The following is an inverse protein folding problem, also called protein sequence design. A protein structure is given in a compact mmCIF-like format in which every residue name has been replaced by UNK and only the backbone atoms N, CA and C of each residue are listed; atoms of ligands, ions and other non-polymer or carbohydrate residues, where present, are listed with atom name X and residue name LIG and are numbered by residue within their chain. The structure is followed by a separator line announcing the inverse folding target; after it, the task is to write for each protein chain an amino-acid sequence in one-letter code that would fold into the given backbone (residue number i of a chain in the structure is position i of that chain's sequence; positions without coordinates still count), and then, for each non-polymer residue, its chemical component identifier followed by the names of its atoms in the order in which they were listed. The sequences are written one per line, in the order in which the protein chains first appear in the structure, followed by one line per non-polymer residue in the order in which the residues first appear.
data_IF_393364402339
#
_entry.id   IF_393364402339
#
_cell.length_a   1.000
_cell.length_b   1.000
_cell.length_c   1.000
_cell.angle_alpha   90.00
_cell.angle_beta   90.00
_cell.angle_gamma   90.00
#
_symmetry.space_group_name_H-M   'P 1'
#
loop_
_entity.id
_entity.type
_entity.pdbx_description
1 polymer ?
#
# COMPACT_ATOMS: atom_id res chain seq x y z
N UNK A 1 13.91 1.08 -25.54
CA UNK A 1 14.61 2.24 -24.86
C UNK A 1 15.36 1.72 -22.95
N UNK A 2 16.57 2.20 -22.82
CA UNK A 2 16.81 1.12 -21.15
C UNK A 2 15.72 2.58 -20.43
N UNK A 3 15.09 1.72 -19.62
CA UNK A 3 13.93 2.06 -18.60
C UNK A 3 14.47 1.97 -17.25
N UNK A 4 14.47 3.28 -16.67
CA UNK A 4 15.20 3.06 -14.93
C UNK A 4 13.62 3.29 -14.06
N UNK A 5 12.56 1.90 -13.43
CA UNK A 5 11.94 2.60 -12.39
C UNK A 5 12.36 2.55 -10.85
N UNK A 6 12.19 3.49 -10.59
CA UNK A 6 12.89 4.09 -8.93
C UNK A 6 12.07 4.23 -7.81
N UNK A 7 12.53 3.77 -6.49
CA UNK A 7 11.69 3.84 -5.41
C UNK A 7 12.60 4.04 -4.45
N UNK A 8 11.87 3.89 -3.23
CA UNK A 8 12.97 4.12 -1.90
C UNK A 8 13.46 2.69 -1.72
N UNK A 9 12.61 1.26 -2.22
CA UNK A 9 12.23 -0.13 -1.95
C UNK A 9 11.90 -0.65 -3.15
N UNK A 10 12.03 -1.65 -3.26
CA UNK A 10 11.83 -2.61 -4.22
C UNK A 10 11.57 -4.09 -4.27
N UNK A 11 11.42 -5.28 -4.75
CA UNK A 11 11.06 -6.54 -4.35
C UNK A 11 10.48 -7.15 -2.92
N UNK A 12 9.67 -5.56 -2.30
CA UNK A 12 8.87 -6.23 -1.17
C UNK A 12 7.33 -6.13 -1.17
N UNK A 13 6.56 -6.45 0.10
CA UNK A 13 4.91 -6.49 -0.13
C UNK A 13 4.13 -5.07 -0.47
N UNK A 14 4.81 -4.17 0.03
CA UNK A 14 4.39 -3.02 -0.51
C UNK A 14 3.48 -2.80 -1.76
N UNK A 15 2.80 -1.93 -1.62
CA UNK A 15 2.04 -1.71 -3.04
C UNK A 15 2.40 -0.83 -4.15
N UNK A 16 3.23 0.14 -4.12
CA UNK A 16 4.36 0.40 -5.22
C UNK A 16 4.96 -0.61 -5.78
N UNK A 17 6.21 -1.52 -4.91
CA UNK A 17 6.99 -2.58 -5.65
C UNK A 17 6.31 -3.57 -6.39
N UNK A 18 5.09 -3.96 -5.79
CA UNK A 18 3.65 -5.02 -6.66
C UNK A 18 3.61 -4.28 -7.49
N UNK A 19 3.29 -3.10 -8.14
CA UNK A 19 2.72 -2.04 -8.70
C UNK A 19 4.06 -1.92 -9.99
N UNK A 20 5.69 -1.63 -9.47
CA UNK A 20 6.42 -1.55 -10.75
C UNK A 20 6.76 -2.82 -11.09
N UNK A 21 6.89 -3.77 -10.62
CA UNK A 21 7.09 -5.52 -11.03
C UNK A 21 6.08 -5.76 -12.21
N UNK A 22 4.62 -5.56 -12.41
CA UNK A 22 3.66 -5.34 -13.48
C UNK A 22 4.12 -4.51 -14.41
N UNK A 23 4.34 -3.00 -14.38
CA UNK A 23 4.73 -2.01 -15.12
C UNK A 23 6.39 -2.95 -15.42
N UNK A 24 7.45 -2.93 -14.97
CA UNK A 24 8.69 -4.19 -16.04
C UNK A 24 8.47 -4.89 -16.53
N UNK A 25 7.50 -5.86 -16.40
CA UNK A 25 6.53 -6.92 -16.88
C UNK A 25 6.28 -6.31 -18.21
N UNK A 26 5.22 -5.17 -18.27
CA UNK A 26 4.76 -5.20 -19.49
C UNK A 26 5.60 -4.00 -20.51
N UNK A 27 6.75 -3.39 -19.69
CA UNK A 27 7.87 -2.32 -20.65
C UNK A 27 8.83 -3.54 -21.33
N UNK A 28 8.77 -4.85 -20.38
CA UNK A 28 10.11 -5.67 -21.01
C UNK A 28 9.05 -6.66 -22.30
N UNK A 29 7.90 -6.61 -22.23
CA UNK A 29 7.06 -7.34 -23.28
C UNK A 29 7.13 -6.34 -24.40
N UNK A 30 7.04 -5.01 -24.32
CA UNK A 30 6.99 -4.07 -25.01
C UNK A 30 8.41 -4.10 -26.10
N UNK A 31 9.17 -4.94 -25.35
CA UNK A 31 11.38 -4.78 -25.77
C UNK A 31 11.84 -3.52 -25.24
N UNK A 32 11.37 -3.41 -24.14
CA UNK A 32 12.63 -2.13 -23.36
C UNK A 32 13.11 -3.23 -22.28
N UNK A 33 14.34 -2.52 -21.95
CA UNK A 33 15.29 -3.20 -20.96
C UNK A 33 14.96 -2.15 -20.01
N UNK A 34 14.58 -2.76 -18.78
CA UNK A 34 14.33 -2.03 -17.70
C UNK A 34 14.77 -2.72 -16.38
N UNK A 35 15.52 -1.81 -15.40
CA UNK A 35 16.28 -1.64 -14.21
C UNK A 35 15.51 -0.86 -13.51
N UNK A 36 15.64 -1.24 -12.10
CA UNK A 36 15.19 -1.17 -10.74
C UNK A 36 16.09 -0.38 -10.09
N UNK A 37 16.38 0.73 -9.75
CA UNK A 37 16.77 1.74 -8.60
C UNK A 37 16.24 1.70 -7.33
N UNK A 38 16.62 1.79 -6.52
CA UNK A 38 16.43 1.81 -5.21
C UNK A 38 17.49 1.97 -4.19
N UNK A 39 16.88 2.01 -2.72
CA UNK A 39 17.62 2.02 -1.14
C UNK A 39 17.24 0.74 -0.97
N UNK A 40 16.37 -0.53 -1.02
CA UNK A 40 17.02 -1.86 -0.89
C UNK A 40 16.27 -2.38 -2.28
N UNK A 41 16.07 -3.52 -2.33
CA UNK A 41 15.68 -4.40 -3.17
C UNK A 41 15.29 -6.20 -3.10
N UNK A 42 15.08 -6.09 -1.44
CA UNK A 42 14.25 -7.56 -1.27
C UNK A 42 14.56 -8.87 -1.99
N UNK A 43 13.47 -9.35 -2.74
CA UNK A 43 13.88 -10.35 -3.58
C UNK A 43 14.19 -9.80 -5.01
N UNK A 44 14.47 -9.04 -5.54
CA UNK A 44 14.36 -8.35 -6.85
C UNK A 44 15.86 -7.67 -7.28
N UNK A 45 16.33 -7.89 -8.35
CA UNK A 45 17.65 -7.32 -8.49
C UNK A 45 17.49 -5.95 -9.05
N UNK A 46 18.37 -5.02 -8.61
CA UNK A 46 18.61 -3.76 -9.11
C UNK A 46 19.88 -2.81 -8.33
N UNK A 47 19.86 -2.22 -9.07
CA UNK A 47 20.95 -1.15 -8.18
C UNK A 47 20.48 -0.20 -7.23
N UNK A 48 21.85 -0.39 -6.26
CA UNK A 48 21.12 0.03 -4.51
C UNK A 48 21.76 1.75 -4.54
N UNK A 49 21.24 2.71 -4.08
CA UNK A 49 21.64 3.52 -3.46
C UNK A 49 21.59 3.97 -1.96
N UNK A 50 22.56 3.29 -0.83
CA UNK A 50 22.41 3.15 0.30
C UNK A 50 21.31 4.25 1.13
N UNK A 51 21.73 5.88 0.85
CA UNK A 51 21.18 6.92 1.05
C UNK A 51 19.90 6.96 0.51
N UNK A 52 18.94 6.08 -0.24
CA UNK A 52 17.42 6.35 -0.29
C UNK A 52 16.84 5.41 0.37
N UNK A 53 17.44 4.08 1.35
CA UNK A 53 16.63 3.67 1.93
C UNK A 53 15.46 4.32 3.07
N UNK A 54 14.77 3.48 2.54
CA UNK A 54 13.48 3.87 3.46
C UNK A 54 14.07 4.06 4.78
N UNK A 55 14.95 3.66 5.29
CA UNK A 55 15.10 3.28 7.14
C UNK A 55 16.53 4.08 6.78
N UNK A 56 17.02 4.77 6.10
CA UNK A 56 18.40 5.20 6.19
C UNK A 56 18.64 6.40 7.27
N UNK A 57 19.01 6.28 8.67
CA UNK A 57 19.16 7.06 9.88
C UNK A 57 19.30 8.55 9.48
N UNK A 58 20.23 9.05 8.58
CA UNK A 58 20.76 10.27 8.84
C UNK A 58 19.11 10.90 7.75
N UNK A 59 18.72 10.29 6.94
CA UNK A 59 17.49 10.75 6.36
C UNK A 59 16.23 11.03 7.24
N UNK A 60 15.83 9.40 8.11
CA UNK A 60 15.20 10.10 9.22
C UNK A 60 15.13 11.22 9.90
N UNK A 61 16.77 11.25 10.49
CA UNK A 61 16.79 12.66 11.44
C UNK A 61 16.47 13.77 10.51
N UNK A 62 16.89 14.24 9.11
CA UNK A 62 16.11 15.13 8.26
C UNK A 62 14.30 14.91 8.52
N UNK A 63 14.17 14.49 8.44
CA UNK A 63 12.72 14.06 8.07
C UNK A 63 11.53 14.69 9.72
N UNK A 64 12.41 14.00 10.12
CA UNK A 64 11.64 14.25 11.86
C UNK A 64 11.96 16.04 12.34
N UNK A 65 13.26 16.04 11.98
CA UNK A 65 13.74 17.87 11.59
C UNK A 65 12.98 18.68 10.89
N UNK A 66 12.33 18.30 8.99
CA UNK A 66 11.60 19.10 8.42
C UNK A 66 10.30 18.78 8.68
N UNK A 67 9.53 17.95 9.32
CA UNK A 67 8.02 18.40 9.40
C UNK A 67 7.76 17.53 10.89
N UNK A 68 8.26 17.30 11.63
CA UNK A 68 7.72 17.13 13.17
C UNK A 68 7.98 18.42 13.58
N UNK A 69 9.44 18.60 14.20
CA UNK A 69 10.27 19.43 14.95
C UNK A 69 11.91 19.62 14.26
N UNK A 70 11.94 20.93 13.94
CA UNK A 70 13.55 21.06 14.04
C UNK A 70 13.93 21.22 15.34
N UNK A 71 15.03 20.37 15.91
CA UNK A 71 15.45 20.04 17.55
C UNK A 71 16.67 19.71 17.17
N UNK A 72 17.35 18.64 16.37
CA UNK A 72 18.24 17.75 15.96
C UNK A 72 19.73 18.46 15.67
N UNK A 73 19.19 19.72 15.01
CA UNK A 73 20.04 21.09 14.16
C UNK A 73 19.90 21.86 15.05
N UNK A 74 21.09 22.71 15.16
CA UNK A 74 21.23 24.24 15.75
C UNK A 74 20.18 25.32 15.34
N UNK A 75 19.87 25.18 14.01
CA UNK A 75 19.30 26.38 13.13
C UNK A 75 18.60 25.51 11.59
N UNK A 76 17.84 26.00 11.20
CA UNK A 76 17.61 25.95 9.82
C UNK A 76 18.78 25.70 9.19
N UNK A 77 20.08 26.69 9.02
CA UNK A 77 21.30 26.69 8.07
C UNK A 77 21.73 25.34 8.49
N UNK A 78 22.05 24.71 9.13
CA UNK A 78 22.86 23.36 9.51
C UNK A 78 21.77 22.05 8.94
N UNK A 79 20.58 22.35 9.20
CA UNK A 79 19.54 21.22 8.28
C UNK A 79 19.70 21.12 7.18
N UNK A 80 19.94 22.29 6.18
CA UNK A 80 20.08 22.83 4.95
C UNK A 80 21.31 22.40 4.46
N UNK A 81 22.58 22.23 5.51
CA UNK A 81 23.68 21.58 5.26
C UNK A 81 23.48 20.00 5.20
N UNK A 82 22.85 19.76 5.68
CA UNK A 82 22.41 17.91 6.19
C UNK A 82 22.18 17.57 4.70
N UNK A 83 20.57 18.56 4.16
CA UNK A 83 20.25 17.89 3.20
C UNK A 83 20.89 17.86 2.15
N UNK A 84 20.94 19.28 1.68
CA UNK A 84 22.51 18.98 0.65
C UNK A 84 23.46 18.28 0.56
N UNK A 85 24.10 17.81 1.60
CA UNK A 85 25.62 16.80 1.89
C UNK A 85 24.58 15.43 1.25
N UNK A 86 23.41 15.26 1.71
CA UNK A 86 22.99 13.87 1.68
C UNK A 86 22.54 13.90 0.13
N UNK A 87 21.91 15.37 -0.53
CA UNK A 87 21.58 15.06 -1.91
C UNK A 87 22.54 15.23 -3.01
N UNK A 88 23.98 15.18 -2.59
CA UNK A 88 25.12 15.04 -3.18
C UNK A 88 25.43 13.54 -3.31
N UNK A 89 25.37 13.09 -2.13
CA UNK A 89 25.63 11.43 -2.63
C UNK A 89 24.61 10.98 -3.28
N UNK A 90 23.59 10.93 -3.26
CA UNK A 90 22.38 10.53 -3.92
C UNK A 90 22.49 11.08 -5.69
N UNK A 91 22.99 12.33 -5.93
CA UNK A 91 22.78 12.39 -7.21
C UNK A 91 24.56 11.72 -7.80
N UNK A 92 25.45 11.65 -7.16
CA UNK A 92 26.96 10.84 -7.19
C UNK A 92 26.32 9.34 -7.75
N UNK A 93 25.79 8.79 -7.17
CA UNK A 93 25.42 7.19 -7.46
C UNK A 93 24.44 7.67 -8.33
N UNK A 94 22.58 7.78 -8.27
CA UNK A 94 22.19 8.10 -9.52
C UNK A 94 22.68 8.27 -11.09
N UNK A 95 23.52 9.54 -10.66
CA UNK A 95 24.47 9.93 -12.48
C UNK A 95 25.15 8.93 -12.61
N UNK A 96 26.15 8.06 -11.93
CA UNK A 96 26.54 6.91 -12.08
C UNK A 96 25.61 6.01 -12.76
N UNK A 97 24.88 5.30 -12.41
CA UNK A 97 24.17 4.03 -12.75
C UNK A 97 23.16 4.40 -14.24
N UNK A 98 22.79 5.74 -14.24
CA UNK A 98 22.11 6.56 -15.31
C UNK A 98 22.82 6.83 -16.75
N UNK A 99 24.59 6.89 -16.22
CA UNK A 99 24.96 6.77 -17.29
C UNK A 99 25.53 5.75 -18.16
N UNK A 100 26.66 4.84 -16.96
CA UNK A 100 26.57 3.55 -17.05
C UNK A 100 25.27 2.65 -17.79
N UNK A 101 24.40 2.45 -17.51
CA UNK A 101 23.44 1.97 -18.04
C UNK A 101 22.63 2.60 -19.25
N UNK A 102 22.74 3.55 -19.79
CA UNK A 102 22.80 4.41 -20.90
C UNK A 102 21.08 4.32 -20.92
N UNK A 103 20.77 5.25 -19.18
CA UNK A 103 18.86 5.13 -19.64
C UNK A 103 18.41 6.12 -19.79
N UNK A 104 17.33 6.28 -21.10
CA UNK A 104 17.13 7.06 -21.86
C UNK A 104 15.66 7.92 -21.20
N UNK A 105 14.82 7.04 -20.29
CA UNK A 105 13.97 7.29 -19.31
C UNK A 105 14.15 6.57 -18.35
N UNK A 106 13.14 7.32 -17.15
CA UNK A 106 13.36 7.44 -15.60
C UNK A 106 11.78 7.51 -14.54
N UNK A 107 11.53 6.80 -14.46
CA UNK A 107 10.13 6.44 -13.74
C UNK A 107 10.26 6.47 -12.27
N UNK A 108 10.36 7.69 -11.61
CA UNK A 108 10.80 8.02 -10.32
C UNK A 108 8.81 7.46 -9.26
N UNK A 109 8.69 6.90 -8.42
CA UNK A 109 7.30 6.20 -7.90
C UNK A 109 6.84 6.97 -6.50
N UNK A 110 6.56 7.96 -6.66
CA UNK A 110 6.45 7.96 -5.27
C UNK A 110 7.61 8.95 -4.87
N UNK A 111 8.64 9.20 -5.07
CA UNK A 111 9.80 9.91 -4.59
C UNK A 111 9.59 11.31 -5.05
N UNK A 112 9.33 12.15 -6.05
CA UNK A 112 8.50 13.00 -6.32
C UNK A 112 7.65 13.81 -5.77
N UNK A 113 6.69 13.05 -4.89
CA UNK A 113 5.14 13.35 -4.66
C UNK A 113 4.94 13.77 -3.29
N UNK A 114 5.45 12.17 -2.33
CA UNK A 114 5.33 11.66 -1.31
C UNK A 114 5.76 12.59 -0.04
N UNK A 115 6.92 13.05 -0.26
CA UNK A 115 7.83 14.10 0.55
C UNK A 115 8.42 13.38 1.60
N UNK A 116 8.51 12.09 1.56
CA UNK A 116 9.44 11.13 2.66
C UNK A 116 10.80 11.71 2.41
N UNK A 117 11.76 11.71 1.40
CA UNK A 117 13.16 12.05 1.34
C UNK A 117 13.19 13.21 0.69
N UNK A 118 13.43 14.35 1.23
CA UNK A 118 13.54 15.40 0.88
C UNK A 118 14.97 15.18 -0.29
N UNK A 119 15.99 15.08 0.58
CA UNK A 119 17.27 15.06 -0.50
C UNK A 119 17.40 14.37 -1.52
N UNK A 120 16.14 12.85 -1.60
CA UNK A 120 16.55 11.84 -2.51
C UNK A 120 15.39 12.49 -3.66
N UNK A 121 14.35 13.28 -3.27
CA UNK A 121 13.60 14.29 -4.88
C UNK A 121 14.56 15.71 -4.94
N UNK A 122 15.25 15.82 -4.68
CA UNK A 122 16.05 17.56 -4.86
C UNK A 122 17.01 16.31 -6.16
N UNK A 123 18.12 15.25 -5.24
CA UNK A 123 18.67 14.50 -6.49
C UNK A 123 17.81 14.16 -7.48
N UNK A 124 16.97 13.37 -7.49
CA UNK A 124 16.39 13.13 -8.66
C UNK A 124 16.19 14.45 -10.30
N UNK A 125 15.33 15.32 -9.33
CA UNK A 125 15.09 16.62 -9.88
C UNK A 125 16.78 17.44 -10.34
N UNK A 126 17.39 17.34 -9.86
CA UNK A 126 18.73 17.53 -10.16
C UNK A 126 19.55 17.10 -11.25
N UNK A 127 19.47 16.11 -10.97
CA UNK A 127 19.90 14.54 -11.86
C UNK A 127 19.43 14.72 -13.34
N UNK A 128 17.85 14.31 -13.44
CA UNK A 128 17.46 14.57 -15.19
C UNK A 128 17.67 16.00 -15.26
N UNK A 129 17.57 16.95 -15.03
CA UNK A 129 17.99 18.46 -15.59
C UNK A 129 19.11 18.62 -15.97
N UNK A 130 20.42 17.76 -15.32
CA UNK A 130 21.32 18.07 -15.77
C UNK A 130 22.07 16.93 -16.89
N UNK A 131 21.23 16.33 -16.86
CA UNK A 131 21.56 14.35 -17.81
C UNK A 131 20.37 15.08 -19.18
N UNK A 132 19.70 16.09 -18.70
CA UNK A 132 18.64 16.31 -19.44
C UNK A 132 17.99 14.65 -19.90
N UNK A 133 17.57 14.06 -18.85
CA UNK A 133 17.14 12.55 -18.99
C UNK A 133 15.36 12.72 -18.88
N UNK A 134 14.60 12.31 -19.82
CA UNK A 134 13.15 12.20 -19.86
C UNK A 134 12.88 11.46 -18.98
N UNK A 135 11.62 12.10 -18.21
CA UNK A 135 10.66 11.70 -16.50
C UNK A 135 9.37 10.91 -16.57
N UNK A 136 9.15 10.41 -16.19
CA UNK A 136 7.56 10.36 -16.25
C UNK A 136 7.72 10.36 -14.16
N UNK A 137 7.30 10.86 -13.63
CA UNK A 137 6.83 10.83 -12.13
C UNK A 137 5.37 9.83 -11.84
N UNK A 138 5.45 9.14 -11.48
CA UNK A 138 5.02 8.26 -11.36
C UNK A 138 3.99 8.29 -10.11
N UNK A 139 2.71 8.60 -9.65
CA UNK A 139 2.76 9.27 -8.09
C UNK A 139 1.49 8.68 -7.86
N UNK A 140 1.89 8.18 -6.18
CA UNK A 140 1.07 7.24 -6.05
C UNK A 140 0.22 7.62 -5.17
N UNK A 141 0.60 8.89 -3.93
CA UNK A 141 0.56 9.31 -3.06
C UNK A 141 1.83 10.99 -2.85
N UNK A 142 0.65 11.90 -2.46
CA UNK A 142 1.34 13.28 -2.36
C UNK A 142 1.38 13.81 -1.10
N UNK A 143 2.84 14.36 -0.46
CA UNK A 143 2.73 14.83 0.94
C UNK A 143 1.71 15.96 1.77
N UNK A 144 0.61 15.85 1.03
CA UNK A 144 -0.61 17.04 1.43
C UNK A 144 -1.67 15.89 1.73
N UNK A 145 -1.55 14.54 1.74
CA UNK A 145 -2.09 13.60 1.94
C UNK A 145 -2.14 13.14 2.81
N UNK A 146 -0.58 13.32 3.37
CA UNK A 146 -0.22 12.92 5.00
C UNK A 146 0.31 14.08 5.78
N UNK A 147 -0.50 14.02 6.72
CA UNK A 147 -0.04 14.94 7.93
C UNK A 147 1.41 14.68 8.31
N UNK A 148 2.43 13.79 8.70
CA UNK A 148 3.38 13.70 8.75
C UNK A 148 4.45 14.05 7.69
N UNK A 149 3.95 14.35 6.70
CA UNK A 149 4.68 15.52 5.29
C UNK A 149 4.05 16.43 5.22
N UNK A 150 3.37 17.06 5.77
CA UNK A 150 2.45 18.22 5.22
C UNK A 150 2.83 19.74 6.11
N UNK A 151 3.38 19.47 7.35
CA UNK A 151 3.84 20.31 8.18
C UNK A 151 5.37 20.78 8.32
N UNK A 152 5.44 21.56 7.22
CA UNK A 152 7.14 22.09 7.36
C UNK A 152 7.79 23.31 8.53
N UNK A 153 8.48 22.60 9.15
CA UNK A 153 9.05 23.18 10.09
C UNK A 153 9.88 24.30 10.28
N UNK A 154 10.77 24.69 8.85
CA UNK A 154 11.22 25.68 8.42
C UNK A 154 10.72 26.26 6.80
N UNK A 155 11.41 27.42 6.37
CA UNK A 155 11.31 27.97 5.10
C UNK A 155 11.71 27.43 4.20
N UNK A 156 12.66 27.09 4.31
CA UNK A 156 13.27 26.17 3.41
C UNK A 156 12.66 24.70 3.04
N UNK A 157 12.24 24.21 3.86
CA UNK A 157 11.34 23.30 3.60
C UNK A 157 10.17 23.03 3.23
N UNK A 158 9.62 24.34 3.56
CA UNK A 158 8.12 24.43 2.67
C UNK A 158 8.86 24.87 1.14
N UNK A 159 10.04 26.04 1.07
CA UNK A 159 10.20 26.16 -0.42
C UNK A 159 10.58 24.95 -1.29
N UNK A 160 11.62 23.99 -0.69
CA UNK A 160 11.41 22.71 -1.09
C UNK A 160 10.27 21.78 -1.84
N UNK A 161 9.11 21.61 -0.97
CA UNK A 161 8.02 21.59 -1.25
C UNK A 161 7.17 21.94 -2.33
N UNK A 162 7.60 23.41 -2.61
CA UNK A 162 6.98 23.98 -3.85
C UNK A 162 7.48 23.95 -4.95
N UNK A 163 8.86 23.70 -5.06
CA UNK A 163 9.62 22.99 -5.76
C UNK A 163 9.85 21.55 -6.66
N UNK A 164 9.99 21.00 -5.76
CA UNK A 164 9.91 19.60 -5.80
C UNK A 164 9.27 18.57 -5.98
N UNK A 165 7.98 19.11 -5.28
CA UNK A 165 6.94 18.09 -4.94
C UNK A 165 5.63 18.22 -5.09
N UNK A 166 5.22 17.52 -6.74
CA UNK A 166 6.03 17.54 -7.38
C UNK A 166 6.49 19.15 -8.79
N UNK A 167 8.05 18.76 -9.00
CA UNK A 167 8.64 19.43 -10.05
C UNK A 167 7.94 20.17 -11.38
N UNK A 168 7.49 21.20 -10.92
CA UNK A 168 7.41 21.66 -12.71
C UNK A 168 8.65 21.91 -13.70
N UNK A 169 8.72 21.04 -14.73
CA UNK A 169 9.81 20.92 -15.76
C UNK A 169 9.19 20.29 -17.15
N UNK A 170 9.66 20.96 -17.98
CA UNK A 170 9.58 20.30 -19.23
C UNK A 170 9.51 18.69 -19.57
N UNK A 171 10.71 18.33 -19.20
CA UNK A 171 11.39 16.68 -19.09
C UNK A 171 10.59 16.10 -18.11
N UNK A 172 9.59 16.31 -17.45
CA UNK A 172 8.93 15.44 -16.25
C UNK A 172 7.37 15.80 -16.64
N UNK A 173 7.05 14.45 -17.28
CA UNK A 173 5.24 14.40 -17.18
C UNK A 173 5.07 13.62 -16.02
N UNK A 174 3.53 14.09 -16.11
CA UNK A 174 2.90 13.62 -14.54
C UNK A 174 1.94 12.50 -14.69
N UNK A 175 1.86 11.35 -13.77
CA UNK A 175 0.95 10.32 -13.68
C UNK A 175 0.76 10.40 -12.31
N UNK A 176 -0.69 9.95 -12.37
CA UNK A 176 -1.68 9.91 -10.97
C UNK A 176 -2.43 8.70 -11.09
N UNK A 177 -2.61 7.96 -10.27
CA UNK A 177 -3.55 7.09 -10.06
C UNK A 177 -4.99 6.85 -10.08
N UNK A 178 -5.28 7.89 -9.57
CA UNK A 178 -6.58 8.11 -9.50
C UNK A 178 -7.24 9.71 -9.88
N UNK A 179 -8.78 10.16 -10.02
CA UNK A 179 -8.93 11.16 -10.74
C UNK A 179 -9.30 12.12 -9.69
N UNK A 180 -9.29 11.66 -8.27
CA UNK A 180 -9.60 12.83 -7.38
C UNK A 180 -8.38 14.08 -7.23
N UNK A 181 -7.04 13.10 -7.14
CA UNK A 181 -5.67 13.35 -7.05
C UNK A 181 -4.92 14.13 -8.82
N UNK A 182 -5.23 13.85 -9.92
CA UNK A 182 -5.30 14.81 -10.69
C UNK A 182 -6.08 16.11 -10.68
N UNK A 183 -7.30 15.91 -9.94
CA UNK A 183 -7.61 17.42 -9.64
C UNK A 183 -7.27 17.99 -8.81
N UNK A 184 -6.89 17.67 -7.91
CA UNK A 184 -5.93 18.27 -7.29
C UNK A 184 -4.34 19.00 -7.26
N UNK A 185 -4.02 17.94 -7.79
CA UNK A 185 -2.76 18.48 -8.83
C UNK A 185 -2.73 19.57 -9.40
N UNK A 186 -3.30 19.53 -10.13
CA UNK A 186 -4.21 20.92 -11.31
C UNK A 186 -4.27 22.04 -10.29
N UNK A 187 -4.91 21.73 -9.17
CA UNK A 187 -5.23 23.33 -8.87
C UNK A 187 -4.04 23.54 -7.79
N UNK A 188 -3.56 22.86 -7.04
CA UNK A 188 -2.60 23.04 -6.55
C UNK A 188 -0.79 23.55 -6.68
N UNK A 189 -0.99 23.14 -7.70
CA UNK A 189 0.53 22.87 -8.40
C UNK A 189 -0.12 23.22 -10.19
N UNK A 190 -1.03 23.27 -10.50
CA UNK A 190 -1.05 23.94 -12.06
C UNK A 190 -0.81 22.93 -13.03
N UNK A 191 -0.48 21.80 -12.40
CA UNK A 191 0.13 20.50 -13.27
C UNK A 191 -0.20 19.86 -13.92
N UNK A 192 -0.83 19.57 -15.37
CA UNK A 192 -1.27 18.46 -16.01
C UNK A 192 -0.76 17.00 -15.71
N UNK A 193 -1.87 15.65 -15.65
CA UNK A 193 -0.86 14.77 -14.93
C UNK A 193 -2.46 13.89 -16.29
N UNK A 194 -1.97 12.07 -16.52
CA UNK A 194 -2.32 11.59 -16.74
C UNK A 194 -2.69 10.43 -15.83
N UNK A 195 -4.39 10.20 -15.77
CA UNK A 195 -4.24 8.91 -14.85
C UNK A 195 -3.86 7.75 -15.42
N UNK A 196 -3.35 7.28 -14.39
CA UNK A 196 -2.58 5.63 -14.86
C UNK A 196 -2.79 4.79 -13.63
N UNK A 197 -4.32 4.24 -13.37
CA UNK A 197 -4.64 3.24 -12.14
C UNK A 197 -4.04 2.27 -11.99
N UNK A 198 -3.63 1.80 -10.77
CA UNK A 198 -3.08 0.36 -10.63
C UNK A 198 -4.09 -0.74 -11.24
N UNK A 199 -3.31 -1.46 -11.62
CA UNK A 199 -4.06 -2.49 -12.82
C UNK A 199 -3.74 -4.00 -12.22
N UNK A 200 -4.50 -5.43 -12.32
CA UNK A 200 -4.29 -6.57 -12.07
C UNK A 200 -4.77 -7.10 -13.08
N UNK A 201 -3.68 -7.77 -13.91
CA UNK A 201 -3.46 -8.95 -14.95
C UNK A 201 -4.66 -10.29 -14.26
N UNK A 202 -6.13 -9.79 -15.40
CA UNK A 202 -7.03 -10.52 -14.75
C UNK A 202 -7.40 -11.91 -16.16
N UNK A 203 -6.14 -12.11 -17.21
CA UNK A 203 -5.73 -13.04 -17.83
C UNK A 203 -5.35 -14.12 -17.39
N UNK A 204 -4.52 -13.68 -15.88
CA UNK A 204 -3.30 -14.59 -15.62
C UNK A 204 -4.44 -16.12 -14.83
N UNK A 205 -3.41 -16.85 -14.61
CA UNK A 205 -4.20 -18.62 -14.20
C UNK A 205 -4.64 -17.66 -12.44
N UNK A 206 -5.80 -18.13 -12.19
CA UNK A 206 -6.26 -18.22 -11.14
C UNK A 206 -5.30 -19.01 -10.19
N UNK A 207 -5.27 -18.70 -8.93
CA UNK A 207 -4.60 -19.11 -7.32
C UNK A 207 -5.35 -20.38 -7.13
N UNK A 208 -4.65 -21.27 -7.53
CA UNK A 208 -5.62 -22.76 -6.88
C UNK A 208 -4.76 -23.56 -5.63
N UNK A 209 -5.72 -24.53 -5.21
CA UNK A 209 -5.16 -25.21 -4.35
C UNK A 209 -4.21 -26.25 -4.64
N UNK A 210 -2.82 -26.22 -4.06
CA UNK A 210 -1.33 -27.22 -4.96
C UNK A 210 -0.98 -27.90 -3.62
N UNK A 211 0.33 -28.64 -3.74
CA UNK A 211 0.73 -29.00 -2.62
C UNK A 211 1.61 -28.60 -1.96
N UNK A 212 1.68 -26.95 -1.93
CA UNK A 212 2.23 -26.01 -1.10
C UNK A 212 1.38 -25.58 -0.45
N UNK A 213 0.24 -25.24 -1.17
CA UNK A 213 -0.39 -24.17 0.04
C UNK A 213 -1.74 -25.51 0.53
N UNK A 214 -1.91 -26.79 0.03
CA UNK A 214 -3.20 -27.23 0.85
C UNK A 214 -3.21 -27.49 2.31
N UNK A 215 -2.32 -27.14 3.29
CA UNK A 215 -2.03 -27.54 4.78
C UNK A 215 -2.41 -25.86 5.23
N UNK A 216 -2.80 -24.86 4.59
CA UNK A 216 -2.69 -23.56 5.06
C UNK A 216 -4.03 -23.32 6.16
N UNK A 217 -5.37 -23.81 5.76
CA UNK A 217 -6.41 -23.87 6.69
C UNK A 217 -6.49 -24.88 8.12
N UNK A 218 -5.73 -26.28 7.87
CA UNK A 218 -5.14 -26.43 9.12
C UNK A 218 -4.16 -26.52 9.99
N UNK A 219 -2.92 -25.60 9.37
CA UNK A 219 -2.03 -24.91 9.99
C UNK A 219 -2.92 -23.78 10.65
N UNK A 220 -3.82 -23.12 10.26
CA UNK A 220 -4.47 -22.33 11.37
C UNK A 220 -5.60 -22.53 11.96
N UNK A 221 -6.00 -23.86 12.01
CA UNK A 221 -6.71 -24.75 12.81
C UNK A 221 -7.78 -24.14 12.54
N UNK A 222 -8.23 -24.29 11.06
CA UNK A 222 -9.19 -23.28 10.91
C UNK A 222 -10.05 -24.71 9.70
N UNK A 223 -11.26 -25.56 10.45
CA UNK A 223 -11.85 -26.45 9.45
C UNK A 223 -12.63 -25.96 8.28
N UNK A 224 -12.90 -27.14 7.25
CA UNK A 224 -13.74 -26.92 6.19
C UNK A 224 -14.84 -26.50 6.64
N UNK A 225 -15.73 -26.72 7.70
CA UNK A 225 -17.26 -25.91 7.67
C UNK A 225 -16.92 -24.48 8.40
N UNK A 226 -15.64 -24.00 8.74
CA UNK A 226 -15.50 -22.92 9.07
C UNK A 226 -15.72 -21.41 8.04
N UNK A 227 -16.01 -20.55 8.16
CA UNK A 227 -15.59 -19.19 7.64
C UNK A 227 -14.67 -18.15 7.80
N UNK A 228 -13.80 -18.35 6.75
CA UNK A 228 -13.05 -17.79 7.05
C UNK A 228 -12.70 -16.06 6.15
N UNK A 229 -12.91 -15.24 7.08
CA UNK A 229 -12.87 -13.64 6.41
C UNK A 229 -11.89 -13.47 6.22
N UNK A 230 -11.14 -13.07 5.23
CA UNK A 230 -9.55 -12.41 5.43
C UNK A 230 -9.68 -11.29 5.13
N UNK A 231 -8.67 -10.42 5.83
CA UNK A 231 -8.49 -8.96 5.85
C UNK A 231 -6.93 -9.18 5.48
N UNK A 232 -6.56 -8.77 4.21
CA UNK A 232 -5.46 -8.60 3.62
C UNK A 232 -4.58 -7.32 3.42
N UNK A 233 -5.46 -6.38 4.34
CA UNK A 233 -4.45 -5.03 4.21
C UNK A 233 -3.29 -5.15 5.41
N UNK A 234 -2.49 -4.17 5.61
CA UNK A 234 -1.39 -3.71 6.99
C UNK A 234 -2.86 -3.42 7.59
N UNK A 235 -2.21 -3.80 9.32
CA UNK A 235 -2.94 -3.32 9.72
C UNK A 235 -2.80 -1.67 10.70
N UNK A 236 -4.02 -0.94 10.49
CA UNK A 236 -3.54 1.02 10.74
C UNK A 236 -4.70 1.12 10.94
N UNK A 237 -4.88 2.19 11.15
CA UNK A 237 -6.18 2.97 11.82
C UNK A 237 -7.42 3.11 10.65
N UNK A 238 -6.05 3.90 9.67
CA UNK A 238 -6.95 4.34 8.12
C UNK A 238 -7.61 2.79 7.24
N UNK A 239 -7.64 1.84 7.98
CA UNK A 239 -7.77 0.94 7.02
C UNK A 239 -9.36 -0.25 7.64
N UNK A 240 -9.95 0.87 9.14
CA UNK A 240 -10.78 0.49 9.77
C UNK A 240 -11.15 -1.41 9.89
N UNK A 241 -9.99 -1.89 10.32
CA UNK A 241 -10.30 -3.50 10.78
C UNK A 241 -11.65 -3.68 11.47
N UNK A 242 -12.14 -2.73 12.52
CA UNK A 242 -13.00 -2.70 13.25
C UNK A 242 -14.39 -3.11 12.92
N UNK A 243 -14.46 -2.22 11.64
CA UNK A 243 -16.09 -2.28 10.89
C UNK A 243 -16.21 -4.24 10.33
N UNK A 244 -14.76 -4.51 10.12
CA UNK A 244 -15.19 -6.13 9.72
C UNK A 244 -15.23 -6.96 11.05
N UNK A 245 -14.44 -6.16 12.28
CA UNK A 245 -14.94 -7.10 13.94
C UNK A 245 -16.13 -6.92 13.78
N UNK A 246 -17.45 -5.47 13.48
CA UNK A 246 -19.14 -5.32 14.11
C UNK A 246 -19.41 -6.36 13.04
N UNK A 247 -18.92 -6.38 11.76
CA UNK A 247 -20.37 -7.65 10.84
C UNK A 247 -20.04 -8.87 11.70
N UNK A 248 -18.46 -9.30 11.46
CA UNK A 248 -18.84 -10.47 12.08
C UNK A 248 -19.45 -10.77 13.31
N UNK A 249 -19.36 -9.19 14.26
CA UNK A 249 -20.15 -9.34 15.74
C UNK A 249 -21.63 -9.73 15.40
N UNK A 250 -22.16 -9.18 14.13
CA UNK A 250 -23.51 -8.79 13.83
C UNK A 250 -24.00 -10.10 13.23
N UNK A 251 -23.01 -11.29 12.48
CA UNK A 251 -23.41 -12.51 11.73
C UNK A 251 -23.90 -12.77 12.93
N UNK A 252 -22.71 -13.32 14.32
CA UNK A 252 -22.93 -14.18 14.82
C UNK A 252 -24.08 -14.24 16.06
N UNK A 253 -25.42 -12.67 15.89
CA UNK A 253 -26.17 -12.74 16.36
C UNK A 253 -27.02 -14.13 16.17
N UNK A 254 -27.88 -14.59 17.35
CA UNK A 254 -28.54 -16.01 17.21
C UNK A 254 -29.50 -15.42 15.74
N UNK A 255 -30.54 -14.91 15.43
CA UNK A 255 -31.19 -14.49 14.43
C UNK A 255 -30.44 -14.57 12.92
N UNK A 256 -29.28 -13.96 12.81
CA UNK A 256 -28.79 -14.22 11.62
C UNK A 256 -27.54 -15.51 11.31
N UNK A 257 -26.58 -15.45 12.87
CA UNK A 257 -26.00 -17.01 12.49
C UNK A 257 -27.42 -18.33 12.35
N UNK A 258 -28.15 -17.98 12.76
CA UNK A 258 -29.64 -18.97 11.86
C UNK A 258 -29.68 -19.13 10.66
N UNK A 259 -29.52 -18.19 10.10
CA UNK A 259 -29.61 -18.13 8.65
C UNK A 259 -28.56 -18.26 7.86
N UNK A 260 -27.24 -18.87 8.87
CA UNK A 260 -26.08 -19.80 8.12
C UNK A 260 -26.39 -20.77 8.60
N UNK A 261 -27.02 -21.22 9.87
CA UNK A 261 -26.99 -22.68 10.16
C UNK A 261 -27.90 -23.30 9.25
N UNK A 262 -28.80 -22.56 8.42
CA UNK A 262 -30.06 -23.44 7.61
C UNK A 262 -29.49 -23.63 6.13
N UNK A 263 -28.09 -22.99 6.00
CA UNK A 263 -27.76 -22.66 4.50
C UNK A 263 -26.57 -23.67 4.69
N UNK A 264 -25.78 -23.94 3.59
CA UNK A 264 -25.08 -24.41 2.93
C UNK A 264 -23.72 -23.66 2.64
N UNK A 265 -22.30 -23.67 2.49
CA UNK A 265 -21.50 -22.97 2.37
C UNK A 265 -21.20 -23.24 0.96
N UNK A 266 -20.39 -22.47 -0.10
CA UNK A 266 -20.15 -22.01 -1.26
C UNK A 266 -19.36 -23.79 -1.69
N UNK A 267 -18.77 -23.87 -0.63
CA UNK A 267 -18.09 -25.40 -0.88
C UNK A 267 -18.46 -26.93 -0.50
N UNK A 268 -20.25 -26.53 -0.39
CA UNK A 268 -21.18 -27.94 0.10
C UNK A 268 -20.92 -28.19 1.51
N UNK A 269 -20.27 -28.01 2.47
CA UNK A 269 -20.39 -27.86 3.85
C UNK A 269 -21.38 -27.28 4.30
N UNK A 270 -21.62 -27.62 5.87
CA UNK A 270 -23.13 -27.66 6.66
C UNK A 270 -22.38 -26.32 7.54
N UNK A 271 -22.92 -25.36 7.91
CA UNK A 271 -22.39 -24.32 8.88
C UNK A 271 -23.30 -24.69 9.81
N UNK A 272 -22.78 -24.89 11.14
CA UNK A 272 -23.12 -25.60 12.39
C UNK A 272 -23.08 -24.92 13.54
N UNK A 273 -23.42 -25.69 14.68
CA UNK A 273 -22.93 -24.95 15.97
C UNK A 273 -21.04 -24.74 16.35
N UNK A 274 -20.85 -26.18 15.92
CA UNK A 274 -19.70 -26.39 16.05
C UNK A 274 -18.67 -25.71 14.59
N UNK A 275 -19.41 -24.52 13.86
CA UNK A 275 -18.84 -23.56 12.77
C UNK A 275 -18.02 -22.46 13.74
N UNK A 276 -17.19 -21.69 13.54
CA UNK A 276 -16.77 -20.30 13.56
C UNK A 276 -16.51 -19.76 12.23
N UNK A 277 -16.97 -18.53 12.57
CA UNK A 277 -16.46 -17.40 11.88
C UNK A 277 -15.14 -17.11 12.12
N UNK A 278 -13.96 -16.80 11.41
CA UNK A 278 -12.75 -16.35 11.83
C UNK A 278 -11.98 -15.19 11.21
N UNK A 279 -12.10 -14.34 11.89
CA UNK A 279 -11.07 -12.77 11.19
C UNK A 279 -9.89 -13.04 11.02
N UNK A 280 -9.26 -13.60 9.97
CA UNK A 280 -7.86 -13.85 9.51
C UNK A 280 -7.25 -12.38 8.84
N UNK A 281 -6.12 -12.00 9.73
CA UNK A 281 -5.06 -10.31 9.51
C UNK A 281 -3.77 -10.66 8.86
N UNK A 282 -3.60 -11.51 7.57
CA UNK A 282 -2.12 -11.16 7.07
C UNK A 282 -1.12 -10.02 7.04
N UNK A 283 -1.87 -9.19 6.99
CA UNK A 283 -0.99 -7.64 7.12
C UNK A 283 -0.12 -7.75 8.18
N UNK A 284 1.19 -6.58 7.70
CA UNK A 284 2.11 -6.29 8.56
C UNK A 284 1.03 -5.14 9.37
N UNK A 285 1.52 -5.72 10.96
CA UNK A 285 1.37 -4.23 11.87
C UNK A 285 2.26 -3.06 11.95
N UNK A 286 1.51 -1.88 11.49
CA UNK A 286 2.55 -0.86 10.79
C UNK A 286 1.32 0.43 11.82
N UNK A 287 1.57 0.23 12.73
CA UNK A 287 0.57 0.89 13.65
C UNK A 287 1.55 1.92 14.90
N UNK A 288 1.56 3.51 15.21
CA UNK A 288 2.44 3.60 15.76
C UNK A 288 1.44 3.55 17.61
N UNK A 289 0.44 3.40 17.76
CA UNK A 289 -0.51 3.87 18.96
C UNK A 289 -1.02 2.23 19.05
N UNK A 290 -2.06 2.01 20.32
CA UNK A 290 -2.50 1.01 20.68
C UNK A 290 -3.35 0.09 19.77
N UNK A 291 -3.44 0.95 18.34
CA UNK A 291 -4.84 0.43 18.05
C UNK A 291 -5.19 -1.18 17.58
N UNK A 292 -4.28 -2.00 17.91
CA UNK A 292 -4.33 -3.80 17.72
C UNK A 292 -4.57 -4.15 18.80
N UNK A 293 -4.65 -3.53 20.35
CA UNK A 293 -5.07 -3.34 21.40
C UNK A 293 -6.52 -2.88 21.55
N UNK A 294 -6.89 -1.96 20.92
CA UNK A 294 -8.09 -1.66 20.41
C UNK A 294 -9.00 -2.49 19.82
N UNK A 295 -7.97 -2.84 18.65
CA UNK A 295 -9.40 -3.92 18.25
C UNK A 295 -9.31 -5.39 18.95
N UNK A 296 -8.48 -5.68 19.74
CA UNK A 296 -8.23 -7.23 20.32
C UNK A 296 -9.58 -6.81 21.41
N UNK A 297 -9.62 -5.49 22.01
CA UNK A 297 -10.71 -5.41 23.14
C UNK A 297 -12.45 -5.11 22.49
N UNK A 298 -12.25 -4.41 21.27
CA UNK A 298 -13.72 -4.64 20.30
C UNK A 298 -13.62 -6.25 20.03
N UNK A 299 -13.04 -6.70 19.72
CA UNK A 299 -13.30 -8.10 18.68
C UNK A 299 -14.04 -9.14 19.95
N UNK A 300 -13.18 -9.27 21.61
CA UNK A 300 -13.37 -9.88 22.48
C UNK A 300 -15.24 -9.25 22.84
N UNK A 301 -15.28 -8.16 23.04
CA UNK A 301 -16.68 -7.30 23.27
C UNK A 301 -17.78 -7.95 22.12
N UNK A 302 -17.43 -8.37 20.93
CA UNK A 302 -18.32 -9.05 19.97
C UNK A 302 -18.08 -10.57 19.84
N UNK A 303 -17.07 -10.81 20.36
CA UNK A 303 -17.38 -12.54 20.76
C UNK A 303 -16.53 -12.93 19.21
N UNK A 304 -16.02 -12.26 18.51
CA UNK A 304 -15.05 -12.56 17.05
C UNK A 304 -13.71 -12.99 17.59
N UNK A 305 -13.95 -14.23 16.32
CA UNK A 305 -12.41 -14.47 16.40
C UNK A 305 -11.27 -13.69 15.61
N UNK A 306 -10.00 -14.08 16.26
CA UNK A 306 -8.92 -12.98 15.25
C UNK A 306 -8.05 -13.99 15.19
N UNK A 307 -7.23 -13.79 13.72
CA UNK A 307 -5.72 -14.79 13.77
C UNK A 307 -5.16 -13.90 13.62
N UNK A 308 -3.81 -13.42 13.85
CA UNK A 308 -2.57 -12.55 13.64
C UNK A 308 -1.75 -13.56 12.83
N UNK A 309 -1.68 -13.90 11.46
CA UNK A 309 -0.88 -14.79 11.08
C UNK A 309 0.53 -13.85 9.87
N UNK A 310 0.44 -12.64 10.11
CA UNK A 310 1.28 -12.30 9.23
C UNK A 310 3.19 -12.83 9.27
N UNK A 311 3.22 -13.44 10.58
CA UNK A 311 4.46 -14.19 10.55
C UNK A 311 4.63 -15.20 9.47
N UNK A 312 3.82 -16.16 8.79
CA UNK A 312 3.31 -16.91 8.36
C UNK A 312 3.15 -16.48 6.37
N UNK A 313 3.25 -15.15 5.95
CA UNK A 313 3.03 -14.60 5.10
C UNK A 313 4.06 -14.01 4.31
N UNK A 314 4.69 -13.90 2.84
CA UNK A 314 5.15 -13.14 2.29
C UNK A 314 5.07 -12.49 1.16
N UNK A 315 6.13 -12.11 0.15
CA UNK A 315 5.48 -11.54 -0.61
C UNK A 315 5.49 -12.95 -1.84
N UNK A 316 6.25 -13.56 -2.13
CA UNK A 316 6.28 -15.05 -2.27
C UNK A 316 6.33 -16.13 -1.52
N UNK A 317 6.04 -17.38 -1.86
CA UNK A 317 6.10 -18.72 -1.82
C UNK A 317 7.73 -19.05 -0.83
N UNK A 318 7.61 -19.01 0.20
CA UNK A 318 9.24 -19.32 1.04
C UNK A 318 9.94 -20.11 1.99
N UNK A 319 10.86 -20.90 2.40
CA UNK A 319 11.21 -20.99 3.51
C UNK A 319 12.26 -19.94 4.33
N UNK A 320 11.79 -19.86 5.65
CA UNK A 320 12.83 -18.66 6.15
C UNK A 320 12.50 -19.71 7.58
N UNK A 321 14.06 -19.83 8.29
CA UNK A 321 14.28 -20.23 9.61
C UNK A 321 13.61 -22.33 9.27
N UNK A 322 13.43 -22.52 8.55
CA UNK A 322 13.00 -23.98 8.61
C UNK A 322 11.56 -23.84 8.46
N UNK A 323 10.79 -22.72 8.33
CA UNK A 323 9.65 -22.68 8.17
C UNK A 323 9.11 -22.74 6.90
N UNK A 324 7.95 -22.86 6.78
CA UNK A 324 7.14 -22.71 5.47
C UNK A 324 6.72 -21.56 5.71
N UNK A 325 6.57 -20.96 4.73
CA UNK A 325 6.12 -19.28 4.27
C UNK A 325 4.96 -19.17 3.18
N UNK A 326 4.07 -18.79 3.67
CA UNK A 326 2.94 -18.57 2.48
C UNK A 326 2.92 -17.60 1.50
N UNK A 327 2.77 -17.25 0.21
CA UNK A 327 2.81 -16.11 -0.53
C UNK A 327 1.19 -15.34 0.22
N UNK A 328 1.59 -14.14 0.09
CA UNK A 328 0.17 -13.40 0.09
C UNK A 328 -1.12 -13.91 -0.65
N UNK A 329 -0.65 -14.47 -2.15
CA UNK A 329 -1.92 -15.14 -2.83
C UNK A 329 -2.38 -15.98 -2.11
N UNK A 330 -1.78 -16.78 -1.37
CA UNK A 330 -2.23 -18.64 -0.89
C UNK A 330 -3.39 -18.26 0.20
N UNK A 331 -3.62 -16.65 0.53
CA UNK A 331 -4.60 -16.48 1.83
C UNK A 331 -5.79 -16.19 1.01
N UNK A 332 -5.64 -15.88 -0.18
CA UNK A 332 -7.13 -15.68 -1.13
C UNK A 332 -7.38 -16.96 -1.77
N UNK A 333 -6.73 -18.03 -1.75
CA UNK A 333 -7.22 -19.85 -2.32
C UNK A 333 -8.61 -19.73 -1.14
N UNK A 334 -7.36 -19.28 0.14
CA UNK A 334 -8.80 -20.30 1.09
C UNK A 334 -9.92 -19.24 1.83
N UNK A 335 -10.37 -17.71 1.44
CA UNK A 335 -10.67 -16.95 1.73
C UNK A 335 -12.02 -17.49 1.02
N UNK A 336 -13.47 -17.46 2.36
CA UNK A 336 -14.52 -17.36 1.89
C UNK A 336 -15.16 -16.15 1.48
N UNK A 337 -14.53 -14.77 2.46
CA UNK A 337 -15.14 -13.55 2.36
C UNK A 337 -14.15 -12.54 2.19
N UNK A 338 -13.43 -11.92 1.45
CA UNK A 338 -12.30 -10.66 1.71
C UNK A 338 -13.16 -9.38 2.32
N UNK A 339 -12.49 -8.93 3.66
CA UNK A 339 -12.71 -7.61 4.11
C UNK A 339 -12.05 -6.79 3.95
N UNK A 340 -12.38 -5.33 3.03
CA UNK A 340 -12.14 -4.41 2.49
C UNK A 340 -12.66 -3.10 3.53
N UNK A 341 -12.34 -2.77 4.35
CA UNK A 341 -13.41 -1.78 5.22
C UNK A 341 -12.68 -0.39 5.67
N UNK A 342 -11.53 -0.25 4.55
CA UNK A 342 -10.53 0.45 4.26
C UNK A 342 -10.80 2.21 4.02
N UNK A 343 -11.45 3.17 5.20
CA UNK A 343 -11.72 4.29 4.84
C UNK A 343 -11.12 5.36 4.45
N UNK A 344 -9.76 4.95 3.71
CA UNK A 344 -9.08 6.47 3.14
C UNK A 344 -7.93 5.19 2.45
N UNK A 345 -7.81 5.39 1.13
CA UNK A 345 -6.96 4.27 0.44
C UNK A 345 -6.31 5.43 -0.71
N UNK A 346 -5.20 5.22 -1.35
CA UNK A 346 -5.49 5.84 -3.01
C UNK A 346 -5.22 5.21 -4.14
N UNK A 347 -5.97 3.94 -3.82
CA UNK A 347 -6.83 3.34 -5.30
C UNK A 347 -7.38 2.44 -4.42
N UNK A 348 -6.57 1.37 -4.13
CA UNK A 348 -7.32 0.03 -3.13
C UNK A 348 -6.70 -1.44 -4.10
N UNK A 349 -5.76 -1.70 -4.04
CA UNK A 349 -5.44 -3.19 -4.70
C UNK A 349 -5.78 -4.20 -4.24
N UNK A 350 -6.53 -4.19 -2.63
CA UNK A 350 -6.98 -5.18 -2.37
C UNK A 350 -8.52 -5.83 -3.07
N UNK A 351 -9.10 -4.88 -3.43
CA UNK A 351 -10.49 -4.72 -4.68
C UNK A 351 -10.15 -5.61 -5.75
N UNK A 352 -9.17 -5.17 -6.12
CA UNK A 352 -8.47 -5.70 -7.72
C UNK A 352 -8.15 -7.46 -7.24
N UNK A 353 -7.39 -7.34 -6.31
CA UNK A 353 -7.21 -8.71 -5.84
C UNK A 353 -8.38 -9.72 -5.51
N UNK A 354 -9.49 -9.11 -4.78
CA UNK A 354 -10.59 -9.78 -4.53
C UNK A 354 -11.67 -10.18 -5.78
N UNK A 355 -11.47 -9.37 -6.50
CA UNK A 355 -12.29 -9.13 -7.62
C UNK A 355 -11.36 -10.93 -8.95
N UNK A 356 -9.88 -10.68 -8.55
CA UNK A 356 -9.34 -11.45 -9.37
C UNK A 356 -9.19 -12.70 -8.81
N UNK A 357 -9.36 -12.97 -7.54
CA UNK A 357 -9.56 -14.40 -6.45
C UNK A 357 -11.38 -14.66 -6.98
N UNK A 358 -12.37 -14.17 -7.21
CA UNK A 358 -13.76 -14.39 -7.79
C UNK A 358 -14.21 -14.03 -6.05
N UNK A 359 -13.77 -13.67 -4.91
CA UNK A 359 -14.53 -13.91 -3.68
C UNK A 359 -15.63 -12.40 -3.48
N UNK A 360 -16.83 -13.14 -2.64
CA UNK A 360 -17.40 -11.85 -2.11
C UNK A 360 -16.76 -10.58 -1.40
N UNK A 361 -16.85 -9.83 -1.33
CA UNK A 361 -15.77 -8.76 -0.97
C UNK A 361 -17.51 -7.79 -0.01
N UNK A 362 -17.03 -7.49 1.43
CA UNK A 362 -17.06 -7.05 2.43
C UNK A 362 -16.15 -5.50 2.09
N UNK A 363 -16.98 -3.96 1.67
CA UNK A 363 -16.55 -2.84 1.03
C UNK A 363 -16.88 -1.99 2.02
N UNK A 364 -15.63 -0.53 2.17
CA UNK A 364 -15.94 0.62 2.69
C UNK A 364 -16.15 1.01 1.40
N UNK A 365 -17.18 2.17 1.08
CA UNK A 365 -17.13 2.93 -0.09
C UNK A 365 -16.75 3.93 -0.26
N UNK A 366 -15.17 4.23 -0.30
CA UNK A 366 -14.21 4.92 0.43
C UNK A 366 -14.07 5.94 -0.94
N UNK A 367 -13.57 7.13 -0.97
CA UNK A 367 -14.02 8.19 -1.74
C UNK A 367 -13.29 7.99 -3.25
N UNK A 368 -12.21 6.93 -3.64
CA UNK A 368 -11.76 7.03 -4.65
C UNK A 368 -12.66 5.59 -5.54
N UNK A 369 -13.03 4.82 -4.15
CA UNK A 369 -13.97 3.92 -4.97
C UNK A 369 -15.15 4.37 -5.63
N UNK A 370 -15.76 5.18 -5.02
CA UNK A 370 -17.17 5.68 -5.31
C UNK A 370 -16.73 6.80 -6.87
N UNK A 371 -15.89 7.60 -6.45
CA UNK A 371 -15.34 8.48 -8.30
C UNK A 371 -14.52 7.58 -9.23
N UNK A 372 -14.27 6.71 -8.74
CA UNK A 372 -13.35 5.99 -10.38
C UNK A 372 -13.96 4.79 -10.35
N UNK A 373 -14.17 3.82 -9.49
CA UNK A 373 -14.55 2.50 -9.72
C UNK A 373 -16.54 2.08 -9.65
N UNK A 374 -17.30 2.18 -8.79
CA UNK A 374 -18.24 2.23 -8.58
C UNK A 374 -19.12 2.32 -9.84
N UNK A 375 -19.07 3.13 -10.50
CA UNK A 375 -19.09 3.24 -11.73
C UNK A 375 -19.39 2.21 -12.97
N UNK A 376 -18.27 1.23 -12.49
CA UNK A 376 -18.10 -0.01 -13.53
C UNK A 376 -18.97 -1.49 -13.69
N UNK A 377 -20.13 -0.97 -11.79
CA UNK A 377 -20.74 -2.21 -11.97
C UNK A 377 -20.51 -3.26 -11.20
N UNK A 378 -19.20 -3.45 -10.45
CA UNK A 378 -19.21 -4.38 -9.40
C UNK A 378 -20.23 -4.51 -8.60
N UNK A 379 -20.30 -5.69 -7.55
CA UNK A 379 -21.02 -6.19 -6.83
C UNK A 379 -20.68 -6.35 -5.21
N UNK A 380 -20.37 -5.34 -4.53
CA UNK A 380 -20.17 -5.55 -2.86
C UNK A 380 -21.25 -5.66 -2.20
N UNK A 381 -20.81 -5.91 -0.65
CA UNK A 381 -21.27 -6.24 0.17
C UNK A 381 -20.65 -4.36 0.89
N UNK A 382 -22.08 -3.57 0.72
CA UNK A 382 -21.49 -2.52 1.36
C UNK A 382 -21.57 -2.25 2.74
N UNK A 383 -20.15 -1.66 3.25
CA UNK A 383 -20.34 -0.99 4.09
C UNK A 383 -20.90 0.93 4.71
N UNK A 384 -21.39 1.10 3.15
CA UNK A 384 -21.80 2.48 3.36
C UNK A 384 -20.82 3.44 3.04
N UNK A 385 -20.74 4.76 3.07
CA UNK A 385 -19.77 5.49 2.84
C UNK A 385 -19.40 6.73 3.70
N UNK A 386 -19.75 6.45 4.49
CA UNK A 386 -20.15 7.23 5.73
C UNK A 386 -19.39 6.52 7.06
N UNK A 387 -18.60 7.18 7.95
CA UNK A 387 -18.58 6.67 9.11
C UNK A 387 -18.19 7.70 10.03
N UNK A 388 -18.31 7.84 12.17
CA UNK A 388 -18.15 8.46 12.79
C UNK A 388 -16.75 7.22 13.22
N UNK A 389 -16.25 8.24 14.10
CA UNK A 389 -15.36 7.80 14.91
C UNK A 389 -15.93 7.59 16.80
N UNK A 390 -15.82 6.70 17.40
CA UNK A 390 -16.19 6.36 18.79
C UNK A 390 -15.17 6.80 19.39
N UNK A 391 -15.74 6.62 20.97
CA UNK A 391 -15.25 7.09 21.76
C UNK A 391 -13.67 6.34 22.26
N UNK A 392 -13.37 5.31 21.30
CA UNK A 392 -12.21 4.98 21.31
C UNK A 392 -11.27 5.46 20.00
N UNK A 393 -11.80 6.31 19.46
CA UNK A 393 -11.04 6.33 18.04
C UNK A 393 -11.11 6.12 17.15
N UNK A 394 -11.99 4.55 16.97
CA UNK A 394 -12.32 3.52 15.98
C UNK A 394 -13.49 3.90 15.05
N UNK A 395 -13.52 3.31 14.31
CA UNK A 395 -14.83 3.91 12.96
C UNK A 395 -15.98 3.04 13.58
N UNK A 396 -16.97 4.01 13.40
CA UNK A 396 -18.49 2.97 13.37
C UNK A 396 -19.28 3.50 11.81
N UNK A 397 -20.13 3.06 11.17
CA UNK A 397 -21.04 2.87 10.60
C UNK A 397 -22.48 2.88 11.30
N UNK A 398 -23.77 3.41 10.63
CA UNK A 398 -24.70 3.67 10.26
C UNK A 398 -25.40 2.19 10.92
N UNK A 399 -26.21 1.73 11.68
CA UNK A 399 -26.60 0.39 12.34
C UNK A 399 -27.62 -0.15 10.93
N UNK A 400 -28.10 0.68 10.16
CA UNK A 400 -28.97 0.41 8.89
C UNK A 400 -28.17 -0.30 8.04
N UNK A 401 -26.87 0.07 7.84
CA UNK A 401 -25.88 -0.36 6.96
C UNK A 401 -25.74 -1.89 7.43
#
# INVERSE_FOLDING_TARGET
MNIALCHYRVGETDGVSLEMDKWKKVLENMGHKVYFIAGSTGTSDGYIIPEMNYRFEEDLKIERNAYLKLEDYQDEDELIRAIRKQTLKIEEGLKKILIENKIDLIVPNNILSIGRSIPTAMAFVNVIKELGIRCIGHHHDFYWERVNFSQPTCNFVRKVLEEYYPPKDDLISHVVINSIVQRELKVRRSLDSIIMPNVFDFNEKLWEVDNYNKDFRERLGIKDNDILMLQATRVTNRKAIELAIDVVGEIQKKENRKILEEAKLYNGQSFNRDSRIVLVLVGMIETTDDYVERLKTRAKENSVEMLFVNNLIEHSRCIKNNYKIYSLWDTYVFADIITYPSIQEGWGNQFLEGLFAKKPMLVFEYDIYKKDIKGKGFKVISLGDKYELDEYGLAKVGKEV
#
